data_IF_212508003694
#
_entry.id   IF_212508003694
#
_cell.length_a   1.000
_cell.length_b   1.000
_cell.length_c   1.000
_cell.angle_alpha   90.00
_cell.angle_beta   90.00
_cell.angle_gamma   90.00
#
_symmetry.space_group_name_H-M   'P 1'
#
loop_
_entity.id
_entity.type
_entity.pdbx_description
1 polymer ?
#
# COMPACT_ATOMS: atom_id res chain seq x y z
N UNK A 1 -18.15 -16.73 0.06
CA UNK A 1 -17.27 -16.21 -0.63
C UNK A 1 -17.75 -15.03 -1.29
N UNK A 2 -18.65 -14.61 -2.13
CA UNK A 2 -19.07 -13.76 -2.97
C UNK A 2 -20.06 -12.74 -2.00
N UNK A 3 -20.49 -13.35 -0.80
CA UNK A 3 -21.46 -12.33 0.30
C UNK A 3 -19.84 -11.73 1.26
N UNK A 4 -18.85 -12.65 1.56
CA UNK A 4 -17.86 -12.48 2.31
C UNK A 4 -17.01 -11.33 1.86
N UNK A 5 -16.72 -11.14 0.10
CA UNK A 5 -16.40 -9.93 -0.34
C UNK A 5 -16.67 -8.92 -0.24
N UNK A 6 -18.37 -8.70 -0.76
CA UNK A 6 -19.30 -7.96 -0.46
C UNK A 6 -18.84 -7.02 1.16
N UNK A 7 -19.47 -8.12 2.10
CA UNK A 7 -19.15 -7.16 3.39
C UNK A 7 -18.08 -6.35 3.50
N UNK A 8 -16.33 -7.04 3.22
CA UNK A 8 -15.42 -6.84 3.63
C UNK A 8 -15.11 -5.21 2.87
N UNK A 9 -15.73 -5.03 1.20
CA UNK A 9 -16.04 -3.39 0.88
C UNK A 9 -17.00 -2.94 1.70
N UNK A 10 -18.19 -3.40 1.98
CA UNK A 10 -19.05 -2.32 3.13
C UNK A 10 -18.22 -1.86 3.86
N UNK A 11 -17.55 -2.38 5.07
CA UNK A 11 -16.81 -2.44 6.28
C UNK A 11 -15.53 -1.51 5.81
N UNK A 12 -14.70 -1.72 4.76
CA UNK A 12 -13.93 -0.26 4.70
C UNK A 12 -14.66 1.08 3.90
N UNK A 13 -16.11 0.97 3.60
CA UNK A 13 -16.31 2.30 3.34
C UNK A 13 -16.98 2.72 4.04
N UNK A 14 -16.65 2.15 5.92
CA UNK A 14 -17.19 3.13 6.68
C UNK A 14 -16.49 4.49 7.07
N UNK A 15 -17.31 5.59 7.63
CA UNK A 15 -16.51 7.08 8.11
C UNK A 15 -15.64 6.70 9.01
N UNK A 16 -14.37 7.39 9.18
CA UNK A 16 -13.07 7.17 9.60
C UNK A 16 -13.47 8.47 10.79
N UNK A 17 -12.90 7.95 12.32
CA UNK A 17 -13.24 8.43 13.44
C UNK A 17 -11.64 8.87 13.68
N UNK A 18 -11.78 9.48 15.09
CA UNK A 18 -10.64 10.34 15.63
C UNK A 18 -9.21 9.30 15.68
N UNK A 19 -9.49 8.21 16.17
CA UNK A 19 -8.36 7.14 16.49
C UNK A 19 -8.12 6.38 15.39
N UNK A 20 -9.01 6.31 14.26
CA UNK A 20 -8.60 6.03 12.89
C UNK A 20 -7.19 7.13 12.57
N UNK A 21 -7.62 8.49 13.05
CA UNK A 21 -6.84 9.58 11.92
C UNK A 21 -5.36 9.62 13.22
N UNK A 22 -5.50 8.84 14.22
CA UNK A 22 -4.28 8.68 14.95
C UNK A 22 -3.30 7.27 14.91
N UNK A 23 -3.97 6.19 14.00
CA UNK A 23 -4.02 5.33 13.71
C UNK A 23 -2.67 5.53 12.39
N UNK A 24 -3.99 6.28 11.19
CA UNK A 24 -2.33 6.97 10.11
C UNK A 24 -1.62 7.54 10.37
N UNK A 25 -2.03 8.97 11.43
CA UNK A 25 -0.40 9.98 11.81
C UNK A 25 0.44 8.89 12.30
N UNK A 26 0.51 7.90 13.36
CA UNK A 26 1.54 7.02 13.89
C UNK A 26 2.25 6.14 12.66
N UNK A 27 1.46 5.70 11.93
CA UNK A 27 1.89 4.40 10.98
C UNK A 27 2.34 5.26 9.68
N UNK A 28 2.33 6.56 9.13
CA UNK A 28 2.99 7.15 8.13
C UNK A 28 4.12 8.25 9.03
N UNK A 29 4.55 8.13 10.46
CA UNK A 29 5.30 9.18 11.14
C UNK A 29 6.19 7.54 11.13
N UNK A 30 6.18 6.23 11.56
CA UNK A 30 6.80 5.28 11.41
C UNK A 30 7.27 4.95 10.15
N UNK A 31 6.56 4.73 9.24
CA UNK A 31 6.83 4.37 7.80
C UNK A 31 7.73 5.46 7.26
N UNK A 32 7.40 6.86 7.29
CA UNK A 32 8.52 7.83 7.01
C UNK A 32 10.27 7.87 8.00
N UNK A 33 10.07 7.52 9.02
CA UNK A 33 10.93 7.73 9.34
C UNK A 33 12.40 6.48 9.02
N UNK A 34 11.08 5.14 8.34
CA UNK A 34 12.38 4.07 8.06
C UNK A 34 12.39 4.86 6.68
N UNK A 35 11.65 5.00 5.56
CA UNK A 35 11.42 5.19 4.31
C UNK A 35 12.17 6.53 3.82
N UNK A 36 12.24 7.26 4.62
CA UNK A 36 12.45 8.19 4.49
C UNK A 36 14.59 8.42 4.12
N UNK A 37 15.11 7.57 5.46
CA UNK A 37 16.20 7.40 5.77
C UNK A 37 17.41 6.55 4.58
N UNK A 38 16.22 5.07 4.53
CA UNK A 38 16.96 4.34 3.24
C UNK A 38 16.19 5.22 2.01
N UNK A 39 15.34 5.60 1.92
CA UNK A 39 15.24 5.93 0.42
C UNK A 39 16.52 7.01 0.04
N UNK A 40 16.93 7.84 0.92
CA UNK A 40 18.27 9.11 0.41
C UNK A 40 19.25 8.21 0.55
N UNK A 41 19.45 7.47 1.75
CA UNK A 41 21.24 7.02 1.66
C UNK A 41 21.20 5.37 0.63
N UNK A 42 20.53 5.46 0.11
CA UNK A 42 20.29 4.64 -1.50
C UNK A 42 20.23 5.09 -2.71
N UNK A 43 20.08 6.24 -2.59
CA UNK A 43 19.65 7.47 -3.50
C UNK A 43 18.63 7.27 -4.63
N UNK A 44 17.86 6.43 -3.96
CA UNK A 44 16.53 6.06 -4.31
C UNK A 44 15.69 7.57 -4.15
N UNK A 45 15.71 7.84 -3.26
CA UNK A 45 14.65 8.97 -2.94
C UNK A 45 15.70 10.46 -3.41
N UNK A 46 15.01 11.39 -3.93
CA UNK A 46 15.59 12.19 -4.92
C UNK A 46 15.07 13.80 -5.09
N UNK A 47 14.76 14.78 -4.03
CA UNK A 47 14.27 15.61 -4.19
C UNK A 47 14.56 16.58 -5.88
N UNK A 48 13.17 16.51 -6.72
CA UNK A 48 13.28 17.15 -7.26
C UNK A 48 12.19 18.21 -7.94
N UNK A 49 12.29 19.48 -8.70
CA UNK A 49 11.05 20.10 -8.80
C UNK A 49 10.58 19.04 -9.87
N UNK A 50 9.62 18.44 -10.09
CA UNK A 50 8.98 17.67 -10.77
C UNK A 50 7.55 18.53 -11.55
N UNK A 51 6.77 19.25 -10.85
CA UNK A 51 5.72 19.70 -11.69
C UNK A 51 5.85 21.38 -11.81
N UNK A 52 5.34 21.75 -12.75
CA UNK A 52 5.80 23.08 -13.09
C UNK A 52 4.40 24.16 -12.78
N UNK A 53 3.42 23.45 -12.40
CA UNK A 53 2.15 24.29 -11.73
C UNK A 53 1.20 23.03 -10.72
N UNK A 54 0.65 24.09 -10.32
CA UNK A 54 -0.80 23.70 -9.45
C UNK A 54 -1.46 22.93 -9.64
N UNK A 55 -1.96 22.88 -11.05
CA UNK A 55 -2.81 21.93 -12.41
C UNK A 55 -2.11 20.30 -12.30
N UNK A 56 -0.86 20.63 -12.09
CA UNK A 56 0.09 19.62 -12.96
C UNK A 56 -0.24 18.74 -11.96
N UNK A 57 0.12 19.02 -10.20
CA UNK A 57 0.18 18.83 -9.18
C UNK A 57 -1.06 17.45 -8.64
N UNK A 58 -2.22 18.16 -8.47
CA UNK A 58 -3.26 17.80 -8.29
C UNK A 58 -3.80 16.70 -9.23
N UNK A 59 -3.79 17.14 -10.73
CA UNK A 59 -3.88 15.71 -11.18
C UNK A 59 -3.00 14.67 -11.58
N UNK A 60 -1.78 14.75 -10.84
CA UNK A 60 -0.78 13.72 -10.42
C UNK A 60 -1.01 12.92 -8.76
N UNK A 61 -1.54 13.80 -8.06
CA UNK A 61 -2.47 13.42 -6.93
C UNK A 61 -3.73 12.87 -6.96
N UNK A 62 -4.57 12.92 -8.00
CA UNK A 62 -5.54 11.81 -8.36
C UNK A 62 -5.30 11.18 -8.77
N UNK A 63 -4.18 10.93 -10.21
CA UNK A 63 -3.83 9.93 -10.44
C UNK A 63 -3.12 8.76 -9.45
N UNK A 64 -2.32 9.24 -8.97
CA UNK A 64 -1.78 7.96 -7.68
C UNK A 64 -2.92 7.70 -6.26
N UNK A 65 -3.64 8.63 -6.20
CA UNK A 65 -4.58 8.56 -5.48
C UNK A 65 -5.94 6.99 -5.95
N UNK A 66 -6.06 7.13 -7.40
CA UNK A 66 -6.96 5.85 -7.72
C UNK A 66 -6.00 4.91 -8.39
N UNK A 67 -4.78 4.89 -8.61
CA UNK A 67 -3.85 4.03 -8.67
C UNK A 67 -2.32 4.58 -8.60
N UNK A 68 -1.33 4.16 -7.69
CA UNK A 68 -1.65 2.61 -7.16
C UNK A 68 -2.75 2.66 -5.76
N UNK A 69 -2.56 3.73 -5.05
CA UNK A 69 -2.95 3.92 -3.64
C UNK A 69 -4.17 2.67 -3.15
N UNK A 70 -5.58 3.62 -3.90
CA UNK A 70 -6.96 3.11 -3.96
C UNK A 70 -7.40 1.83 -4.38
N UNK A 71 -6.73 1.49 -5.75
CA UNK A 71 -6.94 0.01 -6.23
C UNK A 71 -6.23 -1.19 -5.72
N UNK A 72 -5.29 -0.96 -5.31
CA UNK A 72 -4.07 -2.03 -4.55
C UNK A 72 -4.66 -2.30 -3.34
N UNK A 73 -4.57 -0.94 -2.36
CA UNK A 73 -5.12 -1.35 -1.41
C UNK A 73 -6.93 -2.00 -1.33
N UNK A 74 -7.92 -2.05 -2.08
CA UNK A 74 -8.54 -2.66 -1.78
C UNK A 74 -8.66 -3.83 -2.67
N UNK A 75 -8.04 -4.70 -3.64
CA UNK A 75 -7.00 -5.51 -3.74
C UNK A 75 -6.56 -6.31 -2.71
N UNK A 76 -5.48 -6.11 -1.49
CA UNK A 76 -4.40 -6.98 -1.27
C UNK A 76 -4.61 -6.80 0.04
N UNK A 77 -5.46 -5.74 0.62
CA UNK A 77 -6.17 -5.81 1.98
C UNK A 77 -7.54 -5.76 2.04
N UNK A 78 -8.18 -5.01 1.35
CA UNK A 78 -9.83 -5.13 1.51
C UNK A 78 -10.65 -6.67 0.93
N UNK A 79 -9.99 -7.00 -0.03
CA UNK A 79 -10.26 -8.34 -0.91
C UNK A 79 -9.84 -9.78 0.00
N UNK A 80 -8.20 -9.32 0.20
CA UNK A 80 -7.36 -10.55 0.32
C UNK A 80 -7.33 -11.49 1.51
N UNK A 81 -7.27 -9.54 2.21
CA UNK A 81 -6.81 -9.93 4.00
C UNK A 81 -8.46 -10.13 4.49
N UNK A 82 -8.38 -11.24 5.29
CA UNK A 82 -9.98 -11.31 6.59
C UNK A 82 -9.92 -9.58 7.44
N UNK A 83 -11.22 -9.35 7.53
CA UNK A 83 -11.39 -8.54 8.24
C UNK A 83 -11.58 -8.69 9.47
N UNK A 84 -11.10 -7.81 10.63
CA UNK A 84 -11.39 -8.38 12.22
C UNK A 84 -12.51 -9.00 12.27
N UNK A 85 -13.92 -8.33 12.29
CA UNK A 85 -15.20 -8.88 12.43
C UNK A 85 -15.05 -10.32 11.97
N UNK A 86 -14.38 -11.11 10.80
CA UNK A 86 -14.31 -12.28 10.55
C UNK A 86 -14.02 -13.69 11.59
N UNK A 87 -13.91 -13.35 12.49
CA UNK A 87 -13.54 -13.98 13.75
C UNK A 87 -12.72 -15.64 13.03
N UNK A 88 -11.62 -15.38 12.60
CA UNK A 88 -10.40 -16.27 12.08
C UNK A 88 -9.39 -16.49 13.39
N UNK A 89 -8.71 -17.45 13.65
CA UNK A 89 -7.83 -17.50 13.96
C UNK A 89 -6.41 -16.89 13.76
N UNK A 90 -5.71 -16.46 14.40
CA UNK A 90 -4.53 -16.23 14.61
C UNK A 90 -3.51 -16.79 13.39
N UNK A 91 -3.57 -17.81 13.34
CA UNK A 91 -2.70 -18.72 12.51
C UNK A 91 -3.02 -18.14 10.82
N UNK A 92 -4.69 -18.48 11.04
CA UNK A 92 -5.27 -18.45 9.39
C UNK A 92 -5.11 -16.99 8.72
N UNK A 93 -5.23 -15.77 9.69
CA UNK A 93 -5.51 -14.21 9.99
C UNK A 93 -4.02 -14.15 9.23
N UNK A 94 -2.42 -14.89 9.67
CA UNK A 94 -0.96 -14.79 9.98
C UNK A 94 -0.38 -15.14 8.19
N UNK A 95 -1.35 -16.33 7.96
CA UNK A 95 -0.99 -16.72 6.20
C UNK A 95 -1.66 -15.89 5.63
N UNK A 96 -3.12 -15.10 5.57
CA UNK A 96 -3.55 -14.46 4.86
C UNK A 96 -2.61 -13.55 4.63
N UNK A 97 -2.32 -12.62 5.50
CA UNK A 97 -1.77 -11.76 5.83
C UNK A 97 -0.22 -11.78 5.27
N UNK A 98 0.46 -12.76 5.53
CA UNK A 98 1.98 -12.94 4.69
C UNK A 98 1.52 -12.98 3.22
N UNK A 99 0.88 -14.19 3.15
CA UNK A 99 0.16 -14.16 1.48
C UNK A 99 0.04 -13.06 0.69
N UNK A 100 -0.78 -12.14 1.17
CA UNK A 100 -1.35 -10.98 0.82
C UNK A 100 0.26 -9.68 0.45
N UNK A 101 1.18 -9.86 1.30
CA UNK A 101 2.03 -8.90 1.35
C UNK A 101 3.16 -9.59 0.39
N UNK A 102 3.12 -10.87 0.05
CA UNK A 102 4.20 -11.45 -0.81
C UNK A 102 3.91 -11.20 -2.13
N UNK A 103 2.31 -11.47 -2.33
CA UNK A 103 1.81 -11.05 -3.68
C UNK A 103 1.61 -9.60 -4.17
N UNK A 104 1.50 -8.34 -2.86
CA UNK A 104 1.63 -7.03 -2.83
C UNK A 104 3.42 -6.68 -3.59
N UNK A 105 4.51 -7.58 -3.11
CA UNK A 105 5.34 -7.51 -3.21
C UNK A 105 5.84 -7.63 -5.01
N UNK A 106 5.89 -8.99 -5.01
CA UNK A 106 6.15 -9.97 -6.39
C UNK A 106 5.14 -9.17 -7.25
N UNK A 107 3.91 -8.32 -7.40
CA UNK A 107 3.13 -8.15 -8.28
C UNK A 107 3.97 -6.54 -9.09
N UNK A 108 4.83 -5.88 -8.19
CA UNK A 108 5.42 -4.88 -8.66
C UNK A 108 6.70 -5.77 -10.01
N UNK A 109 7.93 -6.70 -9.57
CA UNK A 109 8.04 -6.68 -10.64
C UNK A 109 7.26 -7.63 -11.75
N UNK A 110 6.40 -8.05 -11.67
CA UNK A 110 5.73 -8.67 -12.74
C UNK A 110 5.47 -7.59 -13.29
N UNK A 111 4.30 -6.38 -12.73
CA UNK A 111 3.63 -5.73 -13.70
C UNK A 111 4.80 -4.58 -14.36
N UNK A 112 6.05 -4.47 -14.18
CA UNK A 112 6.98 -3.89 -14.68
C UNK A 112 7.48 -4.82 -15.93
N UNK A 113 7.08 -6.03 -16.06
CA UNK A 113 7.54 -6.98 -16.93
C UNK A 113 6.47 -7.16 -17.87
N UNK A 114 5.01 -6.30 -17.70
CA UNK A 114 3.80 -6.99 -18.76
C UNK A 114 3.39 -6.06 -18.40
N UNK A 115 2.53 -5.47 -17.65
CA UNK A 115 1.55 -4.06 -17.85
C UNK A 115 2.13 -2.92 -18.09
N UNK A 116 3.29 -2.42 -17.24
CA UNK A 116 3.55 -1.25 -17.16
C UNK A 116 5.22 -1.33 -17.30
N UNK A 117 5.79 -1.24 -18.48
CA UNK A 117 7.13 -1.55 -18.95
C UNK A 117 8.12 -0.24 -17.84
N UNK A 118 7.46 0.96 -18.30
CA UNK A 118 7.85 2.07 -17.84
C UNK A 118 8.43 1.73 -16.56
N UNK A 119 7.80 1.24 -15.77
CA UNK A 119 7.79 1.07 -14.67
C UNK A 119 9.31 0.30 -14.01
N UNK A 120 9.66 -0.55 -15.03
CA UNK A 120 10.60 -1.31 -14.87
C UNK A 120 12.27 -0.98 -14.41
N UNK A 121 12.55 0.14 -14.53
CA UNK A 121 13.78 1.07 -13.63
C UNK A 121 13.60 1.42 -12.07
N UNK A 122 12.17 1.58 -11.62
CA UNK A 122 11.80 1.27 -10.43
C UNK A 122 11.78 -0.14 -9.42
N UNK A 123 10.62 -0.40 -10.25
CA UNK A 123 9.75 -2.04 -9.39
C UNK A 123 11.04 -2.96 -9.64
N UNK A 124 12.38 -3.24 -10.46
CA UNK A 124 13.15 -4.18 -10.15
C UNK A 124 14.11 -3.51 -9.07
N UNK A 125 14.08 -2.62 -8.73
CA UNK A 125 15.11 -2.35 -7.61
C UNK A 125 14.31 -2.76 -6.40
N UNK A 126 15.82 -3.36 -5.41
CA UNK A 126 15.77 -3.52 -4.43
C UNK A 126 15.38 -3.27 -3.15
N UNK A 127 15.65 -1.59 -3.35
CA UNK A 127 15.23 -1.07 -2.45
C UNK A 127 13.75 -0.65 -2.79
N UNK A 128 13.20 -0.47 -3.85
CA UNK A 128 11.95 0.13 -4.17
C UNK A 128 11.14 -1.68 -3.50
N UNK A 129 11.45 -2.45 -3.59
CA UNK A 129 10.59 -3.54 -3.04
C UNK A 129 10.52 -3.88 -1.76
N UNK A 130 11.78 -3.22 -0.95
CA UNK A 130 11.80 -3.21 0.20
C UNK A 130 11.23 -2.13 1.06
N UNK A 131 11.38 -0.74 0.07
CA UNK A 131 10.39 0.42 0.52
C UNK A 131 9.10 -0.03 0.53
N UNK A 132 8.25 -0.78 -0.29
CA UNK A 132 6.74 -1.17 -0.77
C UNK A 132 6.61 -2.36 0.30
N UNK A 133 7.74 -3.37 0.12
CA UNK A 133 7.22 -4.31 1.77
C UNK A 133 7.11 -3.86 2.76
N UNK A 134 7.31 -2.72 2.71
CA UNK A 134 7.35 -2.16 4.43
C UNK A 134 6.62 -1.07 4.44
N UNK A 135 5.88 -0.76 3.59
CA UNK A 135 4.34 0.34 3.36
C UNK A 135 3.47 -1.28 3.62
N UNK A 136 4.02 -2.06 2.68
CA UNK A 136 2.75 -3.09 2.78
C UNK A 136 2.55 -3.30 3.80
N UNK A 137 3.52 -3.82 4.48
CA UNK A 137 3.28 -4.65 6.00
C UNK A 137 2.62 -3.40 7.07
N UNK A 138 2.93 -2.05 7.25
CA UNK A 138 2.52 -1.27 7.72
C UNK A 138 1.33 -0.69 7.50
N UNK A 139 0.78 -0.58 6.40
CA UNK A 139 -0.89 -0.83 5.97
C UNK A 139 -1.27 -2.19 6.72
N UNK A 140 -1.05 -2.99 5.93
CA UNK A 140 -1.67 -4.86 7.12
C UNK A 140 -1.97 -4.84 8.57
N UNK A 141 -0.85 -4.18 9.32
CA UNK A 141 -0.95 -3.63 10.21
C UNK A 141 -2.10 -2.76 10.74
N UNK A 142 -1.87 -1.50 10.29
CA UNK A 142 -3.30 -0.32 9.73
C UNK A 142 -4.66 -0.63 10.00
N UNK A 143 -4.85 -1.67 8.96
CA UNK A 143 -5.98 -2.73 8.58
C UNK A 143 -7.06 -3.21 9.58
N UNK A 144 -5.92 -3.67 10.53
CA UNK A 144 -6.65 -4.77 11.94
C UNK A 144 -6.70 -3.52 12.74
#
# INVERSE_FOLDING_TARGET
MISTLIERLIFASRSINSQDWLVVGVTLLVYGAIALPLGFNSRFLRVSQSFRNLKELFQGLLAIFFMPSLIEESIFRVLLLPHPTEKISSIMWCFWATLSLFLFIIYHPINALTFHPQGNPTFMKPIFLTLTGILGLVCTVAYQ
#
